data_IF_023140191281
#
_entry.id   IF_023140191281
#
_cell.length_a   1.000
_cell.length_b   1.000
_cell.length_c   1.000
_cell.angle_alpha   90.00
_cell.angle_beta   90.00
_cell.angle_gamma   90.00
#
_symmetry.space_group_name_H-M   'P 1'
#
loop_
_entity.id
_entity.type
_entity.pdbx_description
1 polymer ?
#
# COMPACT_ATOMS: atom_id res chain seq x y z
N UNK A 1 -19.73 26.75 48.25
CA UNK A 1 -19.27 25.71 48.14
C UNK A 1 -18.81 26.04 46.91
N UNK A 2 -16.91 25.82 47.01
CA UNK A 2 -16.20 25.79 45.30
C UNK A 2 -15.84 23.97 45.01
N UNK A 3 -16.01 23.78 43.70
CA UNK A 3 -15.86 22.91 43.08
C UNK A 3 -14.62 22.09 42.49
N UNK A 4 -13.66 21.00 43.08
CA UNK A 4 -12.95 20.82 43.06
C UNK A 4 -12.82 20.11 41.68
N UNK A 5 -11.88 20.10 41.21
CA UNK A 5 -11.50 19.59 39.70
C UNK A 5 -11.03 18.31 39.79
N UNK A 6 -12.02 17.44 38.85
CA UNK A 6 -11.13 15.57 38.85
C UNK A 6 -9.70 15.79 38.02
N UNK A 7 -9.05 15.42 38.48
CA UNK A 7 -7.57 15.15 37.50
C UNK A 7 -7.67 13.81 37.25
N UNK A 8 -7.46 13.75 35.70
CA UNK A 8 -7.42 12.77 34.68
C UNK A 8 -6.38 11.77 34.97
N UNK A 9 -6.46 10.68 35.71
CA UNK A 9 -5.31 9.71 35.41
C UNK A 9 -5.24 9.36 33.72
N UNK A 10 -4.37 9.62 33.40
CA UNK A 10 -3.65 9.13 31.80
C UNK A 10 -3.59 7.25 32.22
N UNK A 11 -4.30 6.20 31.59
CA UNK A 11 -3.83 5.41 31.61
C UNK A 11 -2.62 5.19 30.59
N UNK A 12 -1.63 4.86 31.17
CA UNK A 12 -0.59 4.13 30.61
C UNK A 12 -0.78 2.38 29.85
N UNK A 13 -1.08 2.46 28.65
CA UNK A 13 -1.42 1.46 28.40
C UNK A 13 -0.16 0.33 27.84
N UNK A 14 -0.23 -0.54 28.67
CA UNK A 14 1.44 -1.33 28.87
C UNK A 14 1.19 -2.15 27.01
N UNK A 15 2.45 -1.64 26.42
CA UNK A 15 2.79 -1.84 25.06
C UNK A 15 3.08 -3.52 24.66
N UNK A 16 2.17 -4.36 24.39
CA UNK A 16 2.69 -5.27 23.89
C UNK A 16 3.62 -5.43 22.86
N UNK A 17 4.52 -6.82 23.19
CA UNK A 17 5.79 -6.74 22.20
C UNK A 17 5.12 -7.17 21.15
N UNK A 18 5.40 -6.28 20.39
CA UNK A 18 5.27 -6.43 19.00
C UNK A 18 5.96 -7.97 18.19
N UNK A 19 5.77 -8.30 18.22
CA UNK A 19 6.18 -9.96 17.26
C UNK A 19 6.73 -8.93 16.27
N UNK A 20 8.12 -9.55 15.39
CA UNK A 20 8.66 -8.62 14.50
C UNK A 20 8.04 -9.55 13.11
N UNK A 21 7.57 -8.47 12.68
CA UNK A 21 6.54 -8.96 11.12
C UNK A 21 7.51 -8.71 10.07
N UNK A 22 7.84 -9.58 9.09
CA UNK A 22 8.79 -9.46 8.31
C UNK A 22 8.45 -8.07 8.00
N UNK A 23 9.45 -7.38 6.99
CA UNK A 23 9.01 -6.20 6.12
C UNK A 23 8.49 -6.78 5.07
N UNK A 24 8.61 -7.73 4.66
CA UNK A 24 7.58 -7.67 3.20
C UNK A 24 6.19 -8.02 3.43
N UNK A 25 6.05 -8.23 5.13
CA UNK A 25 4.60 -8.41 4.96
C UNK A 25 3.86 -7.07 5.48
N UNK A 26 4.34 -5.57 5.59
CA UNK A 26 3.93 -4.52 5.81
C UNK A 26 2.95 -4.58 4.70
N UNK A 27 1.82 -3.87 5.28
CA UNK A 27 0.67 -3.82 4.14
C UNK A 27 0.73 -1.56 4.03
N UNK A 28 0.90 -2.11 2.48
CA UNK A 28 1.47 -0.22 1.86
C UNK A 28 -0.12 -0.09 1.09
N UNK A 29 -0.68 1.37 1.29
CA UNK A 29 -1.43 1.67 0.33
C UNK A 29 -1.59 2.65 -0.31
N UNK A 30 -1.84 2.83 -1.60
CA UNK A 30 -1.53 3.78 -2.62
C UNK A 30 -2.83 4.29 -2.95
N UNK A 31 -2.88 5.63 -3.17
CA UNK A 31 -4.02 6.13 -3.98
C UNK A 31 -3.57 5.66 -5.43
N UNK A 32 -4.87 5.01 -6.59
CA UNK A 32 -3.97 5.13 -8.15
C UNK A 32 -4.98 5.94 -9.18
N UNK A 33 -4.60 6.63 -9.52
CA UNK A 33 -5.39 7.51 -10.41
C UNK A 33 -6.13 6.87 -11.76
N UNK A 34 -7.36 6.66 -12.19
CA UNK A 34 -8.48 5.78 -13.54
C UNK A 34 -7.99 6.50 -14.31
N UNK A 35 -7.07 6.02 -15.48
CA UNK A 35 -7.00 6.38 -16.47
C UNK A 35 -8.28 6.80 -17.43
N UNK A 36 -8.50 7.94 -17.97
CA UNK A 36 -9.87 8.28 -18.23
C UNK A 36 -10.48 8.82 -17.41
N UNK A 37 -10.12 9.33 -16.36
CA UNK A 37 -11.24 10.06 -15.83
C UNK A 37 -9.72 10.75 -14.86
N UNK A 38 -10.70 12.22 -14.65
CA UNK A 38 -9.94 12.96 -13.93
C UNK A 38 -10.02 13.28 -12.45
N UNK A 39 -11.06 12.32 -11.70
CA UNK A 39 -11.86 12.86 -10.77
C UNK A 39 -11.18 11.65 -9.75
N UNK A 40 -11.62 9.98 -10.49
CA UNK A 40 -11.87 8.76 -9.65
C UNK A 40 -10.48 8.48 -9.87
N UNK A 41 -10.28 8.03 -8.02
CA UNK A 41 -9.15 7.41 -7.34
C UNK A 41 -9.98 6.26 -6.78
N UNK A 42 -8.42 5.31 -6.92
CA UNK A 42 -9.36 3.34 -6.33
C UNK A 42 -7.55 3.44 -5.41
N UNK A 43 -8.15 3.44 -3.88
CA UNK A 43 -6.78 2.85 -3.11
C UNK A 43 -7.14 0.87 -3.24
N UNK A 44 -5.56 1.08 -2.95
CA UNK A 44 -5.25 -0.16 -2.83
C UNK A 44 -4.65 -0.40 -1.98
N UNK A 45 -4.83 -1.07 -1.20
CA UNK A 45 -3.99 -1.77 0.22
C UNK A 45 -3.04 -3.43 -0.47
N UNK A 46 -1.48 -3.47 -0.51
CA UNK A 46 -0.76 -4.92 -0.26
C UNK A 46 0.12 -4.75 0.26
N UNK A 47 0.77 -6.15 0.57
CA UNK A 47 1.38 -6.33 0.88
C UNK A 47 2.99 -5.40 0.16
N UNK A 48 3.84 -5.40 0.80
CA UNK A 48 5.23 -4.85 -0.17
C UNK A 48 5.93 -5.87 -0.84
N UNK A 49 5.84 -7.50 -0.63
CA UNK A 49 5.91 -8.46 -1.36
C UNK A 49 4.76 -8.85 -2.39
N UNK A 50 3.98 -8.26 -2.52
CA UNK A 50 2.42 -8.44 -3.27
C UNK A 50 2.82 -7.12 -4.49
N UNK A 51 3.19 -6.11 -3.96
CA UNK A 51 3.79 -4.66 -4.48
C UNK A 51 4.75 -5.21 -5.70
N UNK A 52 6.08 -5.88 -4.98
CA UNK A 52 6.80 -6.07 -5.95
C UNK A 52 6.91 -7.28 -6.78
N UNK A 53 5.89 -8.38 -6.46
CA UNK A 53 5.54 -9.32 -7.49
C UNK A 53 4.67 -8.58 -8.66
N UNK A 54 3.69 -7.46 -8.22
CA UNK A 54 2.66 -7.09 -9.17
C UNK A 54 3.73 -6.24 -10.45
N UNK A 55 5.07 -5.34 -9.64
CA UNK A 55 5.78 -4.57 -10.72
C UNK A 55 6.83 -5.61 -11.67
N UNK A 56 6.96 -6.81 -11.32
CA UNK A 56 7.82 -7.77 -11.96
C UNK A 56 6.76 -8.04 -13.42
N UNK A 57 5.78 -8.34 -12.91
CA UNK A 57 4.26 -8.92 -13.66
C UNK A 57 4.14 -7.78 -14.84
N UNK A 58 3.77 -6.90 -14.11
CA UNK A 58 4.08 -5.74 -15.17
C UNK A 58 5.15 -5.45 -16.56
N UNK A 59 6.37 -5.45 -15.47
CA UNK A 59 7.64 -5.20 -16.31
C UNK A 59 7.50 -6.07 -17.80
N UNK A 60 7.20 -7.26 -16.99
CA UNK A 60 6.82 -9.01 -18.16
C UNK A 60 6.30 -8.71 -19.23
N UNK A 61 4.61 -7.96 -18.71
CA UNK A 61 3.78 -7.52 -20.02
C UNK A 61 4.29 -6.25 -21.16
N UNK A 62 4.70 -5.67 -20.41
CA UNK A 62 5.51 -4.25 -21.12
C UNK A 62 6.66 -4.72 -22.06
N UNK A 63 7.28 -5.93 -21.87
CA UNK A 63 8.86 -6.54 -22.97
C UNK A 63 8.09 -7.26 -23.42
N UNK A 64 7.45 -8.01 -23.55
CA UNK A 64 6.46 -8.93 -24.01
C UNK A 64 5.89 -8.43 -25.16
N UNK A 65 5.19 -7.46 -25.14
CA UNK A 65 4.71 -6.76 -26.37
C UNK A 65 5.19 -5.73 -26.85
N UNK A 66 5.88 -5.11 -26.57
CA UNK A 66 7.20 -4.71 -27.25
C UNK A 66 8.02 -5.57 -27.97
N UNK A 67 8.51 -6.24 -27.47
CA UNK A 67 9.24 -7.53 -28.49
C UNK A 67 8.05 -8.15 -29.74
N UNK A 68 6.99 -8.25 -29.41
CA UNK A 68 5.79 -8.64 -30.57
C UNK A 68 5.70 -8.02 -31.30
N UNK A 69 5.93 -6.48 -31.14
CA UNK A 69 5.12 -5.52 -32.26
C UNK A 69 6.59 -5.46 -33.49
N UNK A 70 7.29 -5.83 -33.27
CA UNK A 70 8.65 -5.81 -34.23
C UNK A 70 8.31 -7.01 -35.14
N UNK A 71 7.74 -8.08 -35.00
CA UNK A 71 7.55 -9.00 -36.03
C UNK A 71 6.46 -9.12 -36.86
N UNK A 72 5.54 -8.04 -36.95
CA UNK A 72 4.44 -8.14 -37.88
C UNK A 72 4.84 -7.43 -39.15
N UNK A 73 6.25 -6.88 -39.40
CA UNK A 73 6.59 -6.04 -40.68
C UNK A 73 7.80 -6.98 -41.68
N UNK A 74 7.48 -8.11 -41.47
CA UNK A 74 8.65 -8.76 -42.21
C UNK A 74 7.50 -10.04 -43.34
#
# INVERSE_FOLDING_TARGET
MAAIPASAFAQTTAAQPQAARDPGDQVICEKQEVIGSRLATKKVCMTRKQWAERQLADRQAVEKNQTQVYVRGQ
#
